data_IF_557014503096
#
_entry.id   IF_557014503096
#
_cell.length_a   1.000
_cell.length_b   1.000
_cell.length_c   1.000
_cell.angle_alpha   90.00
_cell.angle_beta   90.00
_cell.angle_gamma   90.00
#
_symmetry.space_group_name_H-M   'P 1'
#
loop_
_entity.id
_entity.type
_entity.pdbx_description
1 polymer ?
#
# COMPACT_ATOMS: atom_id res chain seq x y z
N UNK A 1 1.91 13.78 88.42
CA UNK A 1 1.95 12.65 87.74
C UNK A 1 1.10 13.03 86.21
N UNK A 2 2.07 13.65 84.93
CA UNK A 2 1.31 14.20 83.43
C UNK A 2 1.83 13.16 83.02
N UNK A 3 0.43 12.89 82.28
CA UNK A 3 0.71 11.65 81.05
C UNK A 3 0.86 12.40 79.58
N UNK A 4 1.89 12.12 78.98
CA UNK A 4 2.30 12.78 77.55
C UNK A 4 1.38 11.68 76.62
N UNK A 5 0.57 11.95 75.32
CA UNK A 5 -0.06 11.14 74.97
C UNK A 5 0.84 11.61 73.46
N UNK A 6 1.41 10.79 73.29
CA UNK A 6 2.20 10.26 71.76
C UNK A 6 1.15 9.92 70.59
N UNK A 7 1.10 10.88 70.07
CA UNK A 7 0.14 10.82 68.75
C UNK A 7 1.26 10.33 67.38
N UNK A 8 0.76 9.35 66.99
CA UNK A 8 1.48 8.83 65.84
C UNK A 8 0.64 9.39 64.52
N UNK A 9 1.55 9.87 63.51
CA UNK A 9 0.67 10.48 62.32
C UNK A 9 1.30 9.79 61.39
N UNK A 10 0.47 8.42 60.67
CA UNK A 10 0.39 7.69 59.72
C UNK A 10 0.59 8.70 58.27
N UNK A 11 1.74 8.52 57.86
CA UNK A 11 1.95 9.40 56.71
C UNK A 11 1.51 8.35 55.43
N UNK A 12 -0.03 8.08 54.81
CA UNK A 12 -0.26 7.38 54.06
C UNK A 12 0.95 7.94 52.41
N UNK A 13 1.54 7.41 51.94
CA UNK A 13 2.55 7.64 50.73
C UNK A 13 1.61 6.83 49.79
N UNK A 14 0.95 7.49 49.23
CA UNK A 14 0.20 7.28 47.82
C UNK A 14 1.33 6.62 47.05
N UNK A 15 1.70 5.51 46.88
CA UNK A 15 2.17 4.79 45.56
C UNK A 15 1.69 5.41 44.52
N UNK A 16 2.03 6.07 43.35
CA UNK A 16 1.62 6.20 41.82
C UNK A 16 2.63 5.43 41.04
N UNK A 17 1.64 3.91 41.05
CA UNK A 17 1.88 3.05 40.06
C UNK A 17 2.18 3.64 38.70
N UNK A 18 2.86 4.32 38.29
CA UNK A 18 2.98 4.34 37.18
C UNK A 18 3.09 2.75 36.34
N UNK A 19 1.73 2.36 35.77
CA UNK A 19 1.04 0.84 34.50
C UNK A 19 2.51 1.62 33.75
N UNK A 20 4.02 0.99 33.46
CA UNK A 20 4.14 1.00 32.46
C UNK A 20 3.18 0.12 31.21
N UNK A 21 2.86 1.08 30.28
CA UNK A 21 2.22 -0.05 29.41
C UNK A 21 3.08 -0.35 28.45
N UNK A 22 2.74 -1.43 28.15
CA UNK A 22 3.32 -2.87 27.27
C UNK A 22 3.41 -1.98 26.14
N UNK A 23 4.97 -2.22 25.23
CA UNK A 23 4.96 -1.24 24.41
C UNK A 23 3.89 -2.42 22.86
N UNK A 24 3.71 -1.73 22.31
CA UNK A 24 2.62 -1.30 21.39
C UNK A 24 3.50 -2.37 19.68
N UNK A 25 3.36 -3.79 19.83
CA UNK A 25 4.07 -4.44 18.72
C UNK A 25 3.57 -3.96 17.77
N UNK A 26 4.17 -3.54 16.03
CA UNK A 26 3.96 -3.43 15.05
C UNK A 26 4.65 -3.90 14.08
N UNK A 27 4.17 -4.69 13.01
CA UNK A 27 4.70 -5.86 11.99
C UNK A 27 5.15 -4.95 11.03
N UNK A 28 5.93 -4.64 10.32
CA UNK A 28 6.56 -3.98 9.41
C UNK A 28 6.70 -4.77 7.94
N UNK A 29 6.12 -5.03 6.99
CA UNK A 29 6.54 -5.06 5.61
C UNK A 29 7.68 -4.56 4.83
N UNK A 30 8.55 -5.15 4.57
CA UNK A 30 9.62 -4.45 3.79
C UNK A 30 10.74 -5.61 3.29
N UNK A 31 10.95 -5.44 1.66
CA UNK A 31 11.45 -6.15 0.76
C UNK A 31 12.58 -6.40 1.40
N UNK A 32 13.63 -5.34 2.40
CA UNK A 32 14.81 -5.37 2.30
C UNK A 32 14.88 -5.41 4.12
N UNK A 33 13.79 -5.89 4.74
CA UNK A 33 13.58 -6.01 6.32
C UNK A 33 14.42 -3.81 6.59
N UNK A 34 14.90 -4.02 7.86
CA UNK A 34 15.47 -3.40 8.68
C UNK A 34 15.86 -2.09 7.73
N UNK A 35 16.52 -2.50 6.62
CA UNK A 35 17.68 -1.60 5.68
C UNK A 35 16.50 -1.48 4.46
N UNK A 36 15.39 -1.62 4.43
CA UNK A 36 14.79 -0.91 3.55
C UNK A 36 13.72 0.64 3.89
N UNK A 37 13.50 1.46 3.03
CA UNK A 37 13.15 2.60 3.16
C UNK A 37 11.31 2.74 3.76
N UNK A 38 10.91 1.45 3.56
CA UNK A 38 9.11 1.59 4.41
C UNK A 38 9.62 1.31 5.79
N UNK A 39 10.59 0.55 5.80
CA UNK A 39 11.13 0.36 7.32
C UNK A 39 11.84 1.69 8.08
N UNK A 40 12.12 2.72 7.42
CA UNK A 40 12.61 3.76 8.05
C UNK A 40 11.83 4.41 8.09
N UNK A 41 10.80 4.64 7.44
CA UNK A 41 9.69 5.60 7.30
C UNK A 41 8.89 5.33 7.85
N UNK A 42 8.86 3.91 8.81
CA UNK A 42 7.66 3.56 10.02
C UNK A 42 8.74 3.63 11.26
N UNK A 43 10.19 3.79 11.19
CA UNK A 43 10.91 4.86 12.10
C UNK A 43 10.92 5.91 12.65
N UNK A 44 10.47 6.60 11.52
CA UNK A 44 10.09 8.03 11.48
C UNK A 44 8.87 8.37 12.12
N UNK A 45 7.99 7.61 11.73
CA UNK A 45 6.63 7.37 12.44
C UNK A 45 6.53 7.05 13.98
N UNK A 46 7.11 6.07 14.54
CA UNK A 46 7.14 5.59 15.50
C UNK A 46 8.25 6.78 16.28
N UNK A 47 8.74 7.36 16.38
CA UNK A 47 9.15 8.67 16.90
C UNK A 47 7.94 9.31 16.99
N UNK A 48 7.20 9.96 15.80
CA UNK A 48 6.20 10.88 15.78
C UNK A 48 5.15 10.34 17.32
N UNK A 49 5.17 8.75 16.86
CA UNK A 49 3.79 8.16 17.75
C UNK A 49 4.03 8.30 19.08
N UNK A 50 5.47 7.77 19.79
CA UNK A 50 5.97 8.57 20.95
C UNK A 50 5.58 9.38 21.66
N UNK A 51 5.43 10.55 20.73
CA UNK A 51 4.94 12.03 20.92
C UNK A 51 3.41 12.38 21.56
N UNK A 52 2.70 10.76 20.75
CA UNK A 52 0.82 10.67 21.00
C UNK A 52 0.99 9.76 22.05
N UNK A 53 1.46 9.24 22.52
CA UNK A 53 1.45 9.03 24.25
C UNK A 53 1.64 6.89 23.42
N UNK A 54 2.29 6.48 22.15
CA UNK A 54 2.10 5.44 21.95
C UNK A 54 4.22 4.84 22.11
N UNK A 55 4.10 3.96 22.74
CA UNK A 55 5.52 3.56 22.58
C UNK A 55 5.44 2.37 21.75
N UNK A 56 6.17 2.35 20.47
CA UNK A 56 5.84 1.59 19.18
C UNK A 56 7.27 0.29 19.37
N UNK A 57 6.70 -0.69 19.15
CA UNK A 57 8.41 -1.69 18.78
C UNK A 57 8.32 -2.43 17.62
N UNK A 58 9.08 -1.79 16.75
CA UNK A 58 8.60 -1.83 15.06
C UNK A 58 9.70 -3.54 15.13
N UNK A 59 8.53 -4.00 14.21
CA UNK A 59 9.43 -6.22 13.89
C UNK A 59 9.08 -5.94 12.26
N UNK A 60 10.61 -6.06 12.01
CA UNK A 60 10.32 -6.51 10.60
C UNK A 60 10.44 -7.45 9.68
N UNK A 61 9.39 -7.42 8.98
CA UNK A 61 9.34 -8.72 8.22
C UNK A 61 9.42 -8.36 6.80
N UNK A 62 10.18 -9.45 5.86
CA UNK A 62 10.52 -9.95 4.53
C UNK A 62 9.24 -10.08 4.02
N UNK A 63 8.72 -11.06 4.26
CA UNK A 63 7.31 -11.50 3.73
C UNK A 63 5.97 -10.88 4.18
N UNK A 64 5.34 -10.39 3.39
CA UNK A 64 4.43 -9.46 3.70
C UNK A 64 2.99 -10.55 4.97
N UNK A 65 3.15 -12.03 3.98
CA UNK A 65 2.24 -12.51 4.47
C UNK A 65 2.48 -13.04 5.97
N UNK A 66 3.64 -13.29 6.29
CA UNK A 66 4.10 -13.26 7.47
C UNK A 66 3.81 -12.54 8.56
N UNK A 67 4.05 -11.05 8.24
CA UNK A 67 3.18 -10.00 8.45
C UNK A 67 1.84 -9.95 9.50
N UNK A 68 1.12 -9.83 7.98
CA UNK A 68 -0.08 -10.38 7.85
C UNK A 68 -0.88 -11.47 9.34
N UNK A 69 -0.24 -12.79 8.88
CA UNK A 69 -0.48 -13.72 9.80
C UNK A 69 0.23 -14.02 10.86
N UNK A 70 0.65 -12.49 11.92
CA UNK A 70 1.04 -12.00 12.70
C UNK A 70 0.59 -11.45 13.67
N UNK A 71 0.05 -10.13 12.98
CA UNK A 71 -1.25 -9.46 12.81
C UNK A 71 -2.34 -10.19 13.28
N UNK A 72 -3.06 -10.91 12.61
CA UNK A 72 -4.31 -11.95 12.73
C UNK A 72 -3.76 -12.47 13.97
N UNK A 73 -2.78 -13.23 14.48
CA UNK A 73 -2.48 -13.93 14.96
C UNK A 73 -2.37 -12.97 16.54
N UNK A 74 -2.24 -12.11 16.30
CA UNK A 74 -2.41 -11.19 17.71
C UNK A 74 -0.96 -10.90 18.34
N UNK A 75 -0.07 -11.28 17.76
CA UNK A 75 1.63 -11.22 17.90
C UNK A 75 2.00 -9.60 17.61
N UNK A 76 1.00 -9.23 16.55
CA UNK A 76 1.07 -7.72 16.95
C UNK A 76 0.18 -6.86 16.84
N UNK A 77 0.24 -5.78 17.17
CA UNK A 77 -1.69 -4.55 17.10
C UNK A 77 -1.34 -3.67 16.20
N UNK A 78 -0.79 -3.53 15.39
CA UNK A 78 -0.47 -3.26 13.97
C UNK A 78 0.31 -3.65 13.40
N UNK A 79 -0.08 -3.61 11.81
CA UNK A 79 0.56 -3.64 10.41
C UNK A 79 0.52 -2.74 9.35
N UNK A 80 1.76 -2.23 9.22
CA UNK A 80 2.06 -2.29 7.66
C UNK A 80 2.63 -3.10 6.78
N UNK A 81 1.58 -3.10 5.70
CA UNK A 81 1.45 -3.44 4.64
C UNK A 81 0.40 -3.39 3.19
N UNK A 82 0.88 -3.52 1.68
CA UNK A 82 0.26 -2.93 1.11
C UNK A 82 -0.87 -3.22 0.89
N UNK A 83 -1.81 -2.00 0.69
CA UNK A 83 -3.16 -1.97 0.20
C UNK A 83 -4.06 -3.02 -0.37
N UNK A 84 -3.45 -3.64 -1.25
CA UNK A 84 -3.99 -4.89 -1.52
C UNK A 84 -4.05 -6.13 -0.94
N UNK A 85 -3.09 -6.07 0.36
CA UNK A 85 -3.67 -7.03 1.61
C UNK A 85 -4.46 -6.60 2.10
N UNK A 86 -3.93 -5.20 2.77
CA UNK A 86 -5.24 -4.60 3.61
C UNK A 86 -6.22 -4.24 3.61
N UNK A 87 -6.71 -4.45 2.17
CA UNK A 87 -8.08 -4.11 1.84
C UNK A 87 -9.27 -5.62 2.33
N UNK A 88 -8.22 -6.35 2.54
CA UNK A 88 -9.44 -7.00 3.84
C UNK A 88 -9.72 -7.13 5.22
N UNK A 89 -9.21 -5.77 5.76
CA UNK A 89 -9.37 -4.72 6.44
C UNK A 89 -10.01 -3.61 6.57
N UNK A 90 -9.83 -2.95 5.53
CA UNK A 90 -10.53 -2.23 4.88
C UNK A 90 -10.48 -1.74 3.20
N UNK A 91 -12.08 -2.22 3.14
CA UNK A 91 -12.07 -1.95 1.05
C UNK A 91 -11.68 -0.84 0.78
N UNK A 92 -12.30 0.75 1.57
CA UNK A 92 -12.18 1.91 1.02
C UNK A 92 -10.81 2.33 0.81
N UNK A 93 -10.28 1.88 1.96
CA UNK A 93 -8.40 2.47 1.73
C UNK A 93 -7.45 1.54 0.70
N UNK A 94 -7.69 0.14 0.93
CA UNK A 94 -7.53 -0.56 -0.21
C UNK A 94 -7.57 -0.92 -1.34
N UNK A 95 -8.51 -0.07 -1.88
CA UNK A 95 -8.87 0.54 -2.93
C UNK A 95 -8.12 1.49 -4.00
N UNK A 96 -7.17 2.65 -3.31
CA UNK A 96 -6.24 3.04 -4.24
C UNK A 96 -5.31 2.41 -4.87
N UNK A 97 -5.13 1.24 -5.02
CA UNK A 97 -4.46 0.61 -6.05
C UNK A 97 -5.35 0.12 -7.11
N UNK A 98 -6.73 0.61 -7.23
CA UNK A 98 -7.38 -0.09 -8.40
C UNK A 98 -6.90 0.64 -9.90
N UNK A 99 -6.84 -0.56 -10.64
CA UNK A 99 -6.26 -0.58 -11.95
C UNK A 99 -6.30 0.71 -12.79
N UNK A 100 -5.30 1.16 -13.02
CA UNK A 100 -5.52 2.45 -13.87
C UNK A 100 -6.41 3.74 -13.23
N UNK A 101 -6.51 3.41 -12.18
CA UNK A 101 -7.17 4.31 -11.21
C UNK A 101 -6.56 5.56 -10.78
N UNK A 102 -5.31 5.53 -10.91
CA UNK A 102 -4.40 6.56 -10.04
C UNK A 102 -3.01 6.57 -11.48
N UNK A 103 -3.31 7.64 -12.18
CA UNK A 103 -2.35 7.29 -13.33
C UNK A 103 -0.76 8.22 -13.39
N UNK A 104 -0.58 8.75 -11.99
CA UNK A 104 0.29 9.50 -11.31
C UNK A 104 0.41 9.92 -10.05
N UNK A 105 1.60 10.00 -9.58
CA UNK A 105 2.23 10.45 -8.20
C UNK A 105 1.51 11.34 -8.19
N UNK A 106 1.55 12.81 -8.44
CA UNK A 106 -0.10 13.90 -8.60
C UNK A 106 -1.14 13.82 -8.50
N UNK A 107 -1.56 12.84 -8.77
CA UNK A 107 -3.34 12.06 -8.35
C UNK A 107 -2.94 11.42 -7.18
N UNK A 108 -1.88 10.68 -6.75
CA UNK A 108 -1.94 9.63 -5.74
C UNK A 108 -1.69 10.34 -4.55
N UNK A 109 -0.78 11.76 -4.86
CA UNK A 109 -0.88 12.39 -3.41
C UNK A 109 -1.75 13.07 -3.19
N UNK A 110 -2.60 14.00 -4.02
CA UNK A 110 -4.17 14.11 -3.96
C UNK A 110 -5.11 13.51 -3.37
N UNK A 111 -4.99 11.97 -3.80
CA UNK A 111 -6.04 10.80 -3.19
C UNK A 111 -5.85 10.50 -1.59
N UNK A 112 -4.49 10.36 -1.64
CA UNK A 112 -4.01 10.01 -0.32
C UNK A 112 -4.38 11.27 0.66
N UNK A 113 -4.08 12.20 0.19
CA UNK A 113 -4.41 13.42 1.47
C UNK A 113 -6.23 13.53 1.69
N UNK A 114 -7.03 13.12 0.25
CA UNK A 114 -8.29 13.27 0.77
C UNK A 114 -8.70 12.10 1.16
N UNK A 115 -8.07 10.75 1.33
CA UNK A 115 -8.73 9.09 1.90
C UNK A 115 -8.72 9.82 3.47
N UNK A 116 -7.00 10.37 4.11
CA UNK A 116 -6.80 10.90 5.27
C UNK A 116 -6.97 12.12 5.99
N UNK A 117 -7.94 12.85 5.49
CA UNK A 117 -8.51 13.68 5.78
C UNK A 117 -9.32 13.50 7.17
N UNK A 118 -9.53 13.92 7.98
CA UNK A 118 -10.55 13.95 8.91
C UNK A 118 -12.06 13.64 9.04
N UNK A 119 -12.75 14.45 7.97
CA UNK A 119 -13.79 14.00 7.24
C UNK A 119 -14.23 12.66 6.99
N UNK A 120 -13.04 11.58 6.64
CA UNK A 120 -13.41 10.38 6.22
C UNK A 120 -13.05 9.46 7.34
N UNK A 121 -12.55 9.65 8.11
CA UNK A 121 -12.38 9.03 9.29
C UNK A 121 -13.37 7.74 9.94
N UNK A 122 -14.29 8.23 9.31
CA UNK A 122 -15.60 7.22 9.59
C UNK A 122 -15.16 6.06 8.50
N UNK A 123 -14.69 6.31 7.16
CA UNK A 123 -14.68 5.62 6.21
C UNK A 123 -13.29 4.57 6.45
N UNK A 124 -12.25 4.87 7.22
CA UNK A 124 -11.36 4.41 7.66
C UNK A 124 -10.95 3.62 8.69
N UNK A 125 -12.44 3.43 9.33
CA UNK A 125 -13.02 2.14 10.53
C UNK A 125 -13.43 1.37 10.04
N UNK A 126 -13.37 -0.09 10.07
CA UNK A 126 -14.10 -1.02 9.59
C UNK A 126 -14.72 -1.89 10.88
N UNK A 127 -15.54 -2.70 11.25
CA UNK A 127 -16.11 -3.89 12.11
C UNK A 127 -16.04 -5.22 11.02
N UNK A 128 -15.16 -6.01 11.54
CA UNK A 128 -15.11 -7.81 10.86
C UNK A 128 -14.88 -8.20 12.11
N UNK A 129 -16.19 -9.03 12.13
CA UNK A 129 -16.07 -10.49 13.32
C UNK A 129 -15.73 -10.16 14.72
N UNK A 130 -16.76 -9.16 14.82
CA UNK A 130 -16.52 -7.75 16.48
C UNK A 130 -14.81 -7.68 16.73
N UNK A 131 -14.42 -7.77 15.34
CA UNK A 131 -13.26 -6.74 16.06
C UNK A 131 -13.12 -5.45 15.64
N UNK A 132 -12.87 -4.36 15.73
CA UNK A 132 -12.26 -2.93 14.79
C UNK A 132 -10.79 -2.77 14.81
N UNK A 133 -10.29 -2.41 13.21
CA UNK A 133 -9.99 -2.50 12.50
C UNK A 133 -9.65 -0.68 11.31
N UNK A 134 -8.51 0.01 11.97
CA UNK A 134 -8.35 1.13 11.88
C UNK A 134 -7.05 1.40 10.37
N UNK A 135 -7.42 2.06 9.67
CA UNK A 135 -6.67 2.75 8.72
C UNK A 135 -5.45 4.01 9.48
N UNK A 136 -4.34 3.78 9.93
CA UNK A 136 -4.30 5.20 10.47
C UNK A 136 -3.21 5.48 9.52
N UNK A 137 -2.69 5.35 8.63
CA UNK A 137 -1.59 6.21 7.83
C UNK A 137 -1.80 5.56 6.53
N UNK A 138 -1.40 5.88 5.09
CA UNK A 138 -1.54 5.53 3.78
C UNK A 138 -0.02 6.19 3.39
N UNK A 139 0.72 5.27 3.13
CA UNK A 139 2.40 5.66 2.88
C UNK A 139 2.35 5.09 0.98
N UNK A 140 3.06 5.95 0.23
CA UNK A 140 3.10 5.76 -1.00
C UNK A 140 4.34 4.56 -1.49
N UNK A 141 4.11 3.83 -2.65
CA UNK A 141 4.87 3.15 -2.06
C UNK A 141 5.56 2.92 -4.14
N UNK A 142 4.86 3.96 -4.60
CA UNK A 142 5.25 4.17 -6.34
C UNK A 142 4.27 3.59 -7.10
N UNK A 143 4.19 3.64 -8.73
CA UNK A 143 3.43 3.43 -9.61
C UNK A 143 3.83 2.03 -9.40
N UNK A 144 3.08 1.23 -10.26
CA UNK A 144 3.38 -0.36 -10.65
C UNK A 144 3.62 0.06 -12.30
N UNK A 145 4.47 -0.79 -12.53
CA UNK A 145 4.54 -0.77 -14.05
C UNK A 145 4.75 -1.99 -14.58
N UNK A 146 4.58 -2.53 -15.83
CA UNK A 146 4.57 -3.77 -16.78
C UNK A 146 5.95 -3.82 -16.77
N UNK A 147 6.80 -4.84 -16.50
CA UNK A 147 7.68 -5.69 -16.99
C UNK A 147 7.50 -6.32 -17.96
N UNK A 148 8.48 -6.57 -19.02
CA UNK A 148 7.87 -7.80 -19.98
C UNK A 148 9.66 -8.41 -20.08
N UNK A 149 9.71 -9.87 -20.54
CA UNK A 149 11.18 -10.00 -20.81
C UNK A 149 11.68 -10.00 -21.97
N UNK A 150 10.67 -9.91 -23.64
CA UNK A 150 10.52 -9.39 -24.56
C UNK A 150 9.77 -8.43 -25.23
N UNK A 151 10.35 -7.22 -25.38
CA UNK A 151 10.02 -6.17 -25.65
C UNK A 151 8.96 -5.72 -26.71
N UNK A 152 8.71 -7.32 -27.67
CA UNK A 152 7.71 -7.48 -28.68
C UNK A 152 6.81 -7.68 -27.87
N UNK A 153 6.56 -7.61 -26.71
CA UNK A 153 5.41 -7.86 -26.08
C UNK A 153 4.91 -6.57 -25.63
N UNK A 154 4.42 -5.39 -26.89
CA UNK A 154 4.44 -4.13 -26.28
C UNK A 154 2.60 -4.30 -27.05
N UNK A 155 1.66 -4.77 -26.90
CA UNK A 155 0.51 -4.90 -27.06
C UNK A 155 -0.17 -5.86 -26.35
N UNK A 156 -1.53 -5.68 -26.64
CA UNK A 156 -2.83 -6.46 -25.73
C UNK A 156 -2.42 -7.63 -26.32
N UNK A 157 -2.54 -7.28 -27.78
CA UNK A 157 -2.57 -9.13 -28.54
C UNK A 157 -1.66 -9.89 -28.36
N UNK A 158 -0.22 -8.80 -28.28
CA UNK A 158 1.01 -9.72 -28.18
C UNK A 158 1.27 -10.67 -26.36
N UNK A 159 0.19 -9.89 -25.44
CA UNK A 159 0.21 -10.19 -24.35
C UNK A 159 -0.43 -11.64 -23.92
N UNK A 160 -1.42 -11.76 -25.18
CA UNK A 160 -2.57 -12.64 -25.14
C UNK A 160 -1.34 -14.32 -24.94
N UNK A 161 -1.91 -15.19 -24.10
CA UNK A 161 -0.67 -16.20 -24.20
C UNK A 161 0.13 -16.27 -23.33
N UNK A 162 0.52 -15.32 -23.00
CA UNK A 162 2.38 -15.24 -22.24
C UNK A 162 1.66 -15.38 -20.42
N UNK A 163 2.77 -15.52 -20.09
CA UNK A 163 2.60 -16.09 -18.31
C UNK A 163 2.66 -14.76 -17.59
N UNK A 164 2.28 -14.48 -16.95
CA UNK A 164 1.90 -13.52 -15.99
C UNK A 164 1.66 -13.61 -14.23
N UNK A 165 3.15 -13.18 -13.76
CA UNK A 165 2.82 -13.80 -12.03
C UNK A 165 1.71 -12.55 -11.76
N UNK A 166 0.99 -13.08 -10.51
CA UNK A 166 0.29 -12.53 -10.03
C UNK A 166 0.42 -13.11 -8.51
N UNK A 167 -0.45 -11.88 -7.49
CA UNK A 167 -0.27 -12.10 -6.20
C UNK A 167 -1.47 -12.96 -5.84
N UNK A 168 -1.65 -13.96 -5.09
CA UNK A 168 -2.28 -14.84 -5.38
C UNK A 168 -3.49 -14.30 -4.10
N UNK A 169 -3.32 -14.05 -3.37
CA UNK A 169 -4.20 -13.16 -2.42
C UNK A 169 -5.19 -11.81 -3.02
N UNK A 170 -4.61 -11.45 -4.18
CA UNK A 170 -5.35 -10.06 -4.70
C UNK A 170 -5.42 -11.12 -6.16
N UNK A 171 -7.92 -11.15 -6.08
CA UNK A 171 -7.96 -11.33 -7.30
C UNK A 171 -8.26 -10.46 -8.45
N UNK A 172 -8.07 -9.15 -8.43
CA UNK A 172 -8.30 -8.17 -9.28
C UNK A 172 -7.13 -8.37 -10.18
N UNK A 173 -5.70 -8.50 -9.62
CA UNK A 173 -4.86 -9.32 -10.81
C UNK A 173 -5.34 -10.38 -11.55
N UNK A 174 -5.31 -11.53 -10.62
CA UNK A 174 -5.74 -12.93 -11.34
C UNK A 174 -6.92 -12.24 -12.56
N UNK A 175 -8.02 -11.62 -12.48
CA UNK A 175 -9.14 -11.44 -13.34
C UNK A 175 -8.75 -10.22 -14.43
N UNK A 176 -7.81 -9.35 -14.18
CA UNK A 176 -7.11 -9.02 -14.95
C UNK A 176 -6.53 -9.53 -16.17
N UNK A 177 -5.13 -10.05 -15.75
CA UNK A 177 -4.76 -10.94 -16.46
C UNK A 177 -5.61 -11.99 -17.34
N UNK A 178 -6.43 -12.44 -16.74
CA UNK A 178 -7.09 -13.22 -17.51
C UNK A 178 -8.29 -12.61 -19.03
N UNK A 179 -8.53 -10.92 -18.52
CA UNK A 179 -8.93 -10.42 -19.79
C UNK A 179 -8.40 -9.96 -20.56
N UNK A 180 -6.74 -9.77 -20.08
CA UNK A 180 -6.00 -9.57 -21.54
C UNK A 180 -5.49 -10.47 -22.21
N UNK A 181 -6.47 -11.85 -21.68
CA UNK A 181 -6.05 -13.17 -22.68
C UNK A 181 -4.58 -13.56 -22.30
N UNK A 182 -4.19 -13.37 -21.06
CA UNK A 182 -2.77 -13.91 -20.49
C UNK A 182 -2.84 -15.13 -19.66
N UNK A 183 -1.87 -15.49 -19.48
CA UNK A 183 -1.92 -16.68 -18.19
C UNK A 183 -1.40 -15.99 -16.69
N UNK A 184 -2.30 -16.32 -15.69
CA UNK A 184 -2.24 -16.05 -14.53
C UNK A 184 -1.40 -16.95 -13.64
N UNK A 185 -0.34 -16.78 -13.45
CA UNK A 185 0.76 -17.41 -12.60
C UNK A 185 0.28 -17.15 -11.29
N UNK A 186 -0.04 -17.78 -10.46
CA UNK A 186 -0.16 -17.31 -9.19
C UNK A 186 0.98 -17.52 -8.54
N UNK A 187 1.64 -16.29 -7.58
CA UNK A 187 2.87 -16.40 -7.37
C UNK A 187 2.89 -15.78 -5.62
N UNK A 188 3.69 -15.22 -4.87
CA UNK A 188 3.51 -14.30 -3.89
C UNK A 188 4.76 -13.55 -3.68
N UNK A 189 4.74 -12.51 -2.81
CA UNK A 189 5.99 -11.38 -3.20
C UNK A 189 6.86 -11.88 -3.05
N UNK A 190 7.05 -12.55 -2.51
CA UNK A 190 8.74 -13.02 -1.95
C UNK A 190 9.10 -14.26 -3.11
N UNK A 191 8.04 -14.38 -3.89
CA UNK A 191 8.36 -15.25 -5.47
C UNK A 191 8.60 -14.83 -6.88
N UNK A 192 7.16 -13.71 -6.47
CA UNK A 192 6.46 -13.22 -8.01
C UNK A 192 7.71 -12.43 -8.88
N UNK A 193 8.41 -12.04 -9.08
CA UNK A 193 9.94 -11.54 -9.24
C UNK A 193 10.80 -12.22 -9.66
N UNK A 194 11.06 -13.31 -8.96
CA UNK A 194 12.08 -15.08 -8.82
C UNK A 194 11.50 -15.39 -10.22
N UNK A 195 10.34 -15.48 -10.19
CA UNK A 195 9.85 -16.40 -11.26
C UNK A 195 9.80 -15.81 -13.06
N UNK A 196 9.93 -14.24 -12.70
CA UNK A 196 10.49 -13.93 -13.61
C UNK A 196 11.73 -13.31 -14.11
N UNK A 197 12.54 -13.47 -13.23
CA UNK A 197 13.86 -13.34 -13.24
C UNK A 197 14.49 -14.64 -14.24
N UNK A 198 14.02 -15.76 -13.26
CA UNK A 198 14.14 -17.28 -13.89
C UNK A 198 13.63 -17.71 -15.06
N UNK A 199 13.01 -16.70 -15.88
CA UNK A 199 11.56 -17.03 -17.71
C UNK A 199 11.09 -18.14 -17.11
N UNK A 200 10.41 -18.46 -15.95
CA UNK A 200 9.18 -19.12 -15.57
C UNK A 200 7.71 -18.27 -16.10
N UNK A 201 7.93 -16.77 -16.17
CA UNK A 201 7.07 -16.33 -16.26
C UNK A 201 7.13 -15.21 -17.09
N UNK A 202 6.66 -14.69 -18.32
CA UNK A 202 6.95 -13.30 -19.35
C UNK A 202 6.67 -11.80 -18.74
N UNK A 203 5.80 -11.69 -18.24
CA UNK A 203 5.71 -10.86 -17.37
C UNK A 203 5.28 -10.61 -16.33
N UNK A 204 5.28 -9.46 -15.76
CA UNK A 204 5.30 -9.04 -14.16
C UNK A 204 4.96 -7.58 -13.86
N UNK A 205 3.84 -7.37 -12.76
CA UNK A 205 3.94 -5.99 -12.59
C UNK A 205 4.52 -5.40 -10.95
N UNK A 206 5.02 -4.73 -11.56
CA UNK A 206 5.99 -4.21 -9.98
C UNK A 206 6.17 -2.71 -9.79
N UNK A 207 6.01 -1.82 -8.50
CA UNK A 207 6.33 -0.96 -8.44
C UNK A 207 8.14 -0.29 -8.52
N UNK A 208 8.29 0.75 -8.49
CA UNK A 208 9.65 1.15 -9.01
C UNK A 208 10.69 0.70 -7.69
N UNK A 209 9.79 1.16 -6.60
CA UNK A 209 10.30 0.42 -5.55
C UNK A 209 11.21 -1.29 -5.11
N UNK A 210 10.28 -1.64 -6.22
CA UNK A 210 10.61 -3.40 -5.63
C UNK A 210 12.25 -3.59 -6.67
N UNK A 211 12.61 -2.75 -7.70
CA UNK A 211 13.06 -2.69 -8.96
C UNK A 211 14.51 -3.20 -8.62
N UNK A 212 15.20 -2.56 -7.86
CA UNK A 212 16.64 -3.00 -7.22
C UNK A 212 16.59 -3.61 -5.75
N UNK A 213 15.40 -3.95 -5.43
CA UNK A 213 15.64 -5.13 -3.61
C UNK A 213 15.28 -6.81 -4.99
N UNK A 214 14.84 -6.63 -5.63
CA UNK A 214 14.28 -7.65 -6.15
C UNK A 214 14.79 -8.30 -7.49
N UNK A 215 16.17 -7.26 -8.00
CA UNK A 215 16.98 -7.22 -9.45
C UNK A 215 15.93 -7.72 -10.45
N UNK A 216 14.81 -6.85 -10.56
CA UNK A 216 14.20 -7.01 -11.82
C UNK A 216 14.72 -6.99 -12.91
N UNK A 217 15.84 -6.03 -13.21
CA UNK A 217 16.78 -6.12 -14.38
C UNK A 217 17.53 -7.12 -14.93
N UNK A 218 17.46 -8.48 -13.89
CA UNK A 218 18.04 -9.78 -14.55
C UNK A 218 16.89 -10.49 -15.37
N UNK A 219 15.66 -10.59 -15.00
CA UNK A 219 14.42 -11.00 -16.08
C UNK A 219 14.50 -10.05 -16.87
N UNK A 220 15.06 -8.93 -17.32
CA UNK A 220 14.79 -7.96 -18.15
C UNK A 220 16.23 -8.03 -19.04
N UNK A 221 17.05 -8.42 -18.50
CA UNK A 221 18.50 -8.92 -19.67
C UNK A 221 18.47 -7.80 -20.59
N UNK A 222 18.48 -7.74 -21.59
CA UNK A 222 18.60 -7.16 -22.98
C UNK A 222 17.59 -7.10 -23.79
N UNK A 223 16.68 -7.67 -24.00
CA UNK A 223 15.58 -7.57 -24.69
C UNK A 223 14.30 -7.42 -23.73
N UNK A 224 14.47 -7.13 -22.75
CA UNK A 224 12.87 -6.53 -21.90
C UNK A 224 12.74 -5.66 -21.99
N UNK A 225 11.41 -5.25 -21.41
CA UNK A 225 11.61 -3.75 -21.73
C UNK A 225 10.37 -3.38 -20.63
N UNK A 226 10.51 -1.95 -19.87
CA UNK A 226 9.34 -2.03 -18.89
C UNK A 226 8.10 -0.85 -19.57
N UNK A 227 7.08 -0.93 -19.62
CA UNK A 227 6.01 -0.05 -20.18
C UNK A 227 5.76 0.86 -19.25
N UNK A 228 6.24 2.00 -20.14
CA UNK A 228 6.36 3.62 -19.62
C UNK A 228 4.81 4.39 -19.29
N UNK A 229 4.56 3.53 -18.89
CA UNK A 229 3.01 4.41 -18.15
C UNK A 229 2.67 3.38 -16.91
N UNK A 230 2.24 4.01 -15.79
CA UNK A 230 1.52 3.06 -14.81
C UNK A 230 0.14 2.34 -15.13
N UNK A 231 0.00 1.26 -14.43
CA UNK A 231 -1.18 0.23 -14.32
C UNK A 231 -1.83 0.28 -12.96
N UNK A 232 -1.23 1.00 -11.94
CA UNK A 232 -1.60 0.79 -10.52
C UNK A 232 -1.21 1.28 -9.75
N UNK A 233 -1.44 2.53 -8.24
CA UNK A 233 -0.19 2.79 -7.33
C UNK A 233 -0.48 1.70 -6.53
N UNK A 234 0.77 1.51 -5.89
CA UNK A 234 1.09 0.76 -5.09
C UNK A 234 1.13 1.49 -3.87
N UNK A 235 0.36 1.49 -2.51
CA UNK A 235 0.39 2.12 -1.31
C UNK A 235 0.61 1.11 -0.04
N UNK A 236 1.27 1.94 1.50
CA UNK A 236 1.18 0.87 2.32
C UNK A 236 0.37 0.93 3.20
N UNK A 237 -0.46 0.40 4.18
CA UNK A 237 -1.76 0.54 4.50
C UNK A 237 -1.04 0.56 5.96
N UNK A 238 -1.21 1.36 6.89
CA UNK A 238 -0.83 1.28 8.09
C UNK A 238 -2.59 0.67 9.00
N UNK A 239 -2.29 -0.64 8.99
CA UNK A 239 -3.62 -0.99 10.21
C UNK A 239 -3.27 -1.51 11.45
N UNK A 240 -4.53 -1.30 12.33
CA UNK A 240 -3.94 -0.74 14.00
C UNK A 240 -5.28 -1.32 14.32
N UNK A 241 -5.57 -2.01 15.60
CA UNK A 241 -6.39 -2.37 16.64
C UNK A 241 -6.49 -1.02 17.38
N UNK A 242 -7.45 -0.11 17.02
CA UNK A 242 -7.09 0.88 18.22
C UNK A 242 -7.62 1.16 19.12
N UNK A 243 -8.12 -0.12 19.74
CA UNK A 243 -8.18 -0.05 21.29
C UNK A 243 -6.82 -0.62 21.91
N UNK A 244 -5.85 -0.39 21.01
CA UNK A 244 -4.83 -0.93 21.77
C UNK A 244 -3.35 0.52 21.74
N UNK A 245 -4.29 1.38 21.03
CA UNK A 245 -4.08 2.79 20.98
C UNK A 245 -4.15 3.88 21.80
N UNK A 246 -3.62 4.35 22.08
CA UNK A 246 -4.45 6.00 22.99
C UNK A 246 -5.73 6.57 22.16
N UNK A 247 -6.33 7.33 22.47
CA UNK A 247 -7.70 7.58 22.08
C UNK A 247 -7.40 9.13 21.48
N UNK A 248 -7.62 9.30 19.71
CA UNK A 248 -7.54 9.83 19.33
C UNK A 248 -5.97 9.50 18.18
N UNK A 249 -5.85 8.67 18.30
CA UNK A 249 -4.04 7.84 17.93
C UNK A 249 -4.56 8.14 16.41
N UNK A 250 -5.36 6.91 15.63
CA UNK A 250 -5.42 7.50 14.38
C UNK A 250 -5.55 8.23 13.79
N UNK A 251 -6.13 9.29 14.22
CA UNK A 251 -6.73 10.79 13.14
C UNK A 251 -4.80 11.34 13.73
N UNK A 252 -4.45 11.53 14.66
CA UNK A 252 -3.23 12.17 14.84
C UNK A 252 -1.96 11.38 13.36
N UNK A 253 -2.07 10.17 13.63
CA UNK A 253 -1.35 9.05 12.42
C UNK A 253 -1.47 9.59 11.23
N UNK A 254 -2.96 9.93 10.59
CA UNK A 254 -3.09 9.73 9.50
C UNK A 254 -2.89 11.32 8.86
N UNK A 255 -2.81 12.32 10.14
CA UNK A 255 -2.19 13.77 9.38
C UNK A 255 -0.84 13.61 10.20
N UNK A 256 -0.26 13.19 10.91
CA UNK A 256 1.27 12.72 9.91
C UNK A 256 1.83 12.23 8.67
N UNK A 257 0.65 11.54 8.05
CA UNK A 257 1.04 10.68 7.10
C UNK A 257 0.67 11.98 5.46
N UNK A 258 -0.57 11.99 5.93
CA UNK A 258 -0.52 13.87 5.09
C UNK A 258 0.54 14.59 5.12
N UNK A 259 0.95 15.11 6.40
CA UNK A 259 1.95 16.55 6.38
C UNK A 259 3.33 15.72 5.64
N UNK A 260 3.48 14.45 5.33
CA UNK A 260 5.06 13.84 5.28
C UNK A 260 4.82 12.72 3.64
N UNK A 261 3.67 13.25 2.93
CA UNK A 261 3.20 12.81 1.85
C UNK A 261 3.93 13.44 0.46
N UNK A 262 4.51 14.45 0.62
CA UNK A 262 5.07 15.15 -0.15
C UNK A 262 6.58 14.74 -0.52
N UNK A 263 7.22 14.38 1.13
CA UNK A 263 8.39 13.50 1.25
C UNK A 263 8.97 12.33 0.58
N UNK A 264 8.07 11.49 0.98
CA UNK A 264 7.54 10.18 0.24
C UNK A 264 7.19 10.20 -0.79
N UNK A 265 6.75 11.04 -1.61
CA UNK A 265 7.13 11.12 -3.20
C UNK A 265 7.88 11.55 -3.87
N UNK A 266 8.83 12.14 -2.87
CA UNK A 266 10.55 12.76 -3.57
C UNK A 266 11.58 11.57 -3.71
N UNK A 267 10.61 10.60 -2.80
CA UNK A 267 11.70 9.63 -2.32
C UNK A 267 11.23 8.32 -3.56
N UNK A 268 9.68 8.05 -3.94
CA UNK A 268 9.40 7.47 -5.17
C UNK A 268 10.37 8.25 -6.53
N UNK A 269 9.67 9.41 -6.30
CA UNK A 269 10.81 10.11 -8.01
C UNK A 269 11.96 9.43 -8.39
N UNK A 270 12.50 9.67 -7.15
CA UNK A 270 13.82 9.35 -7.10
C UNK A 270 14.29 7.54 -7.18
N UNK A 271 13.54 7.05 -7.11
CA UNK A 271 13.32 5.43 -7.46
C UNK A 271 13.00 5.42 -8.60
N UNK A 272 12.13 5.81 -9.57
CA UNK A 272 11.65 5.87 -10.40
C UNK A 272 12.75 6.55 -12.00
N UNK A 273 12.89 7.03 -11.49
CA UNK A 273 13.93 7.85 -11.89
C UNK A 273 15.70 6.94 -12.11
N UNK A 274 15.90 6.43 -11.01
CA UNK A 274 16.79 5.23 -11.05
C UNK A 274 16.55 4.07 -12.28
N UNK A 275 15.12 4.05 -12.39
CA UNK A 275 15.01 2.82 -13.97
C UNK A 275 15.82 3.16 -14.81
N UNK A 276 16.80 2.24 -15.67
CA UNK A 276 17.81 2.87 -16.70
C UNK A 276 16.55 3.35 -17.95
N UNK A 277 16.62 4.17 -18.80
CA UNK A 277 16.67 4.72 -19.50
C UNK A 277 15.88 3.77 -20.91
N UNK A 278 17.05 3.03 -21.04
CA UNK A 278 16.55 1.95 -21.81
C UNK A 278 16.19 0.70 -21.34
N UNK A 279 15.24 0.86 -20.80
CA UNK A 279 14.27 -0.14 -20.47
C UNK A 279 12.92 0.29 -20.42
N UNK A 280 13.08 1.75 -20.58
CA UNK A 280 11.87 2.38 -20.72
C UNK A 280 11.07 2.14 -21.80
N UNK A 281 9.63 1.34 -22.11
CA UNK A 281 9.41 1.17 -23.84
C UNK A 281 8.69 2.59 -23.55
N UNK A 282 7.81 3.19 -24.39
CA UNK A 282 6.41 3.88 -24.68
C UNK A 282 5.74 3.06 -25.87
N UNK A 283 4.46 2.70 -25.65
CA UNK A 283 3.74 1.83 -26.31
C UNK A 283 3.29 3.37 -27.10
N UNK A 284 3.06 2.95 -28.71
CA UNK A 284 2.12 3.69 -29.28
C UNK A 284 1.18 4.26 -28.76
N UNK A 285 0.33 5.45 -29.23
CA UNK A 285 -0.59 6.30 -28.68
C UNK A 285 -2.24 5.06 -28.36
N UNK A 286 -2.27 4.42 -29.47
CA UNK A 286 -3.04 3.71 -29.70
C UNK A 286 -3.30 2.50 -29.14
N UNK A 287 -2.52 1.30 -28.65
CA UNK A 287 -1.74 0.46 -27.45
C UNK A 287 -2.23 1.15 -26.45
N UNK A 288 -1.67 2.08 -26.15
CA UNK A 288 -1.56 2.84 -24.82
C UNK A 288 -3.10 2.92 -24.56
N UNK A 289 -3.67 3.67 -25.29
CA UNK A 289 -5.14 3.57 -24.86
C UNK A 289 -6.47 2.21 -24.84
N UNK A 290 -5.99 1.19 -25.61
CA UNK A 290 -6.69 0.50 -25.99
C UNK A 290 -5.87 -0.24 -24.14
N UNK A 291 -5.33 -0.15 -23.42
CA UNK A 291 -4.52 -0.50 -22.35
C UNK A 291 -5.14 0.16 -21.19
N UNK A 292 -5.77 1.52 -21.38
CA UNK A 292 -5.98 2.46 -19.78
C UNK A 292 -7.74 2.16 -20.60
N UNK A 293 -8.37 1.62 -21.60
CA UNK A 293 -9.89 1.59 -21.74
C UNK A 293 -10.04 0.17 -20.56
N UNK A 294 -8.99 -0.82 -21.21
CA UNK A 294 -8.83 -2.40 -20.93
C UNK A 294 -9.19 -2.28 -18.80
N UNK A 295 -8.34 -1.29 -18.61
CA UNK A 295 -7.92 -1.33 -17.13
C UNK A 295 -9.14 -0.74 -16.28
N UNK A 296 -9.90 0.29 -17.28
CA UNK A 296 -11.04 1.05 -16.77
C UNK A 296 -12.44 0.31 -16.61
N UNK A 297 -12.45 -0.78 -17.74
CA UNK A 297 -13.21 -1.64 -18.31
C UNK A 297 -13.18 -2.81 -16.92
N UNK A 298 -11.72 -3.31 -16.82
CA UNK A 298 -11.90 -4.01 -15.51
C UNK A 298 -12.22 -3.54 -13.98
N UNK A 299 -11.55 -2.50 -13.81
CA UNK A 299 -12.02 -1.44 -12.34
C UNK A 299 -13.39 -1.72 -12.13
N UNK A 300 -14.09 -1.15 -13.40
CA UNK A 300 -15.40 -1.31 -13.41
C UNK A 300 -15.78 -2.35 -12.73
N UNK A 301 -16.00 -3.54 -13.67
CA UNK A 301 -16.34 -4.99 -13.19
C UNK A 301 -15.74 -5.56 -11.74
N UNK A 302 -14.96 -5.56 -11.43
CA UNK A 302 -14.45 -5.37 -10.10
C UNK A 302 -15.22 -4.56 -8.81
N UNK A 303 -15.73 -3.48 -9.30
CA UNK A 303 -16.54 -2.56 -8.17
C UNK A 303 -17.65 -2.98 -8.41
N UNK A 304 -18.44 -3.70 -9.33
CA UNK A 304 -19.56 -4.45 -9.61
C UNK A 304 -19.27 -6.14 -8.76
N UNK A 305 -18.03 -6.35 -8.92
CA UNK A 305 -17.97 -7.66 -7.52
C UNK A 305 -17.65 -7.52 -6.40
N UNK A 306 -17.68 -5.67 -6.15
CA UNK A 306 -17.76 -5.91 -4.61
C UNK A 306 -16.02 -5.69 -4.28
N UNK A 307 -14.99 -5.90 -4.89
CA UNK A 307 -13.49 -6.41 -4.69
C UNK A 307 -13.41 -4.66 -4.66
N UNK A 308 -13.32 -3.52 -5.19
CA UNK A 308 -13.29 -2.32 -5.03
C UNK A 308 -14.42 -1.53 -4.53
N UNK A 309 -13.88 -0.50 -3.66
CA UNK A 309 -15.00 0.29 -2.36
C UNK A 309 -15.60 1.64 -3.69
N UNK A 310 -16.83 1.50 -3.78
CA UNK A 310 -17.40 2.62 -5.43
C UNK A 310 -16.98 3.66 -4.46
N UNK A 311 -17.28 3.95 -3.21
CA UNK A 311 -16.85 5.26 -2.75
C UNK A 311 -15.70 6.04 -2.94
N UNK A 312 -13.89 5.13 -2.79
CA UNK A 312 -13.24 5.77 -3.72
C UNK A 312 -13.07 5.54 -4.76
N UNK A 313 -13.53 4.68 -5.82
CA UNK A 313 -13.54 4.90 -7.10
C UNK A 313 -14.15 6.62 -7.47
N UNK A 314 -15.16 6.94 -7.25
CA UNK A 314 -15.73 8.71 -7.07
C UNK A 314 -14.68 9.16 -7.08
N UNK A 315 -13.63 9.09 -5.60
CA UNK A 315 -12.73 9.40 -4.90
C UNK A 315 -11.33 9.82 -6.46
N UNK A 316 -11.02 8.93 -6.80
CA UNK A 316 -10.11 8.51 -7.94
C UNK A 316 -10.14 8.97 -8.97
N UNK A 317 -11.33 9.09 -9.90
CA UNK A 317 -11.97 9.86 -10.83
C UNK A 317 -11.92 11.74 -10.77
N UNK A 318 -12.37 12.02 -9.20
CA UNK A 318 -12.18 13.48 -9.17
C UNK A 318 -11.16 14.26 -9.18
N UNK A 319 -9.74 13.27 -8.20
CA UNK A 319 -8.84 13.66 -8.32
C UNK A 319 -8.08 13.38 -9.37
N UNK A 320 -8.64 12.38 -10.52
CA UNK A 320 -7.83 12.38 -11.88
C UNK A 320 -7.97 13.58 -12.95
N UNK A 321 -9.26 13.57 -12.84
CA UNK A 321 -10.32 14.98 -13.35
C UNK A 321 -9.59 16.28 -12.71
N UNK A 322 -9.25 16.32 -11.58
CA UNK A 322 -8.86 18.08 -11.17
C UNK A 322 -7.22 18.23 -11.58
N UNK A 323 -6.29 17.06 -11.91
CA UNK A 323 -5.03 16.82 -12.05
C UNK A 323 -5.11 17.08 -13.70
N UNK A 324 -5.92 16.34 -14.48
CA UNK A 324 -5.82 16.36 -16.05
C UNK A 324 -7.28 16.20 -16.28
N UNK A 325 -7.69 17.15 -16.56
CA UNK A 325 -9.09 17.87 -17.42
C UNK A 325 -9.29 17.07 -18.89
N UNK A 326 -8.22 16.57 -19.42
CA UNK A 326 -8.30 16.29 -20.63
C UNK A 326 -8.56 14.66 -20.78
N UNK A 327 -8.40 14.40 -19.66
CA UNK A 327 -8.75 12.57 -19.35
C UNK A 327 -9.98 11.92 -19.67
N UNK A 328 -9.70 10.98 -20.83
CA UNK A 328 -10.72 10.86 -21.71
C UNK A 328 -11.74 10.18 -20.33
N UNK A 329 -11.82 9.37 -19.57
CA UNK A 329 -12.81 9.16 -18.47
C UNK A 329 -13.14 9.87 -17.59
N UNK A 330 -12.85 11.34 -17.94
CA UNK A 330 -13.47 11.81 -17.01
C UNK A 330 -15.18 12.62 -17.47
N UNK A 331 -15.33 12.22 -18.90
CA UNK A 331 -16.54 12.46 -19.73
C UNK A 331 -17.63 11.07 -19.15
N UNK A 332 -17.07 10.48 -18.74
CA UNK A 332 -17.39 9.06 -19.04
C UNK A 332 -18.03 8.96 -17.33
N UNK A 333 -19.53 8.16 -17.33
CA UNK A 333 -20.28 7.75 -16.20
C UNK A 333 -19.72 6.35 -15.43
N UNK A 334 -19.86 6.02 -14.39
CA UNK A 334 -20.02 4.63 -13.57
C UNK A 334 -19.23 4.86 -12.46
N UNK A 335 -18.22 5.76 -12.44
CA UNK A 335 -17.48 5.49 -10.82
C UNK A 335 -18.02 7.37 -10.37
#
# INVERSE_FOLDING_TARGET
MKKIALTMVATSILGVSSMSQAAINVCVFDLLGKSGESFQMAQEWALAAKGWGADVNLIPRQDEGVADNDFKAGKCDAVFETSMRARQYNKFAGSIDSLGGVPSNAVAQKVIAYALDARNATKMTTNLGGKKYEIAGIAPLGSAYIFVRDKNINSIEKAAGKKFAVLGYDPAQKIMVQRVGAQAVISDISNFVAKFNNGQVDMVGAPAYAYKPLEIYKGLGTNGAMFNFPVLQVTADLVIRPEKFPAGFGQKSRDYFVKNVAKSFAMINRLEAGIPAKYKMNLNPADKLKYQKLLREGRMELTKQGIYDPAMMSVLKKARCAVDKANFECALGGE
#
